data_IF_859996909693
#
_entry.id   IF_859996909693
#
_cell.length_a   1.000
_cell.length_b   1.000
_cell.length_c   1.000
_cell.angle_alpha   90.00
_cell.angle_beta   90.00
_cell.angle_gamma   90.00
#
_symmetry.space_group_name_H-M   'P 1'
#
loop_
_entity.id
_entity.type
_entity.pdbx_description
1 polymer ?
#
# COMPACT_ATOMS: atom_id res chain seq x y z
N UNK A 1 -2.21 13.05 -15.31
CA UNK A 1 -1.19 11.82 -14.59
C UNK A 1 -1.54 12.96 -13.55
N UNK A 2 -2.41 12.11 -12.47
CA UNK A 2 -3.05 12.77 -11.36
C UNK A 2 -2.22 12.19 -9.87
N UNK A 3 -1.57 12.80 -8.93
CA UNK A 3 -1.30 12.54 -7.68
C UNK A 3 -1.63 11.29 -7.11
N UNK A 4 -1.32 9.80 -7.35
CA UNK A 4 -1.14 8.54 -6.57
C UNK A 4 -0.47 7.83 -7.88
N UNK A 5 -0.26 8.05 -8.92
CA UNK A 5 0.61 6.98 -9.51
C UNK A 5 2.02 6.32 -8.30
N UNK A 6 1.54 5.62 -8.13
CA UNK A 6 2.55 4.62 -7.59
C UNK A 6 2.61 3.14 -7.73
N UNK A 7 4.07 2.81 -7.65
CA UNK A 7 4.63 1.68 -7.63
C UNK A 7 4.45 0.88 -6.33
N UNK A 8 3.82 -0.17 -6.10
CA UNK A 8 4.15 -0.93 -4.98
C UNK A 8 4.60 -2.36 -5.37
N UNK A 9 5.96 -2.94 -4.15
CA UNK A 9 6.56 -4.37 -4.80
C UNK A 9 6.62 -4.38 -2.83
N UNK A 10 6.55 -5.74 -2.73
CA UNK A 10 7.21 -6.42 -1.47
C UNK A 10 8.56 -6.81 -1.41
N UNK A 11 9.16 -6.44 -0.69
CA UNK A 11 11.03 -6.49 -0.31
C UNK A 11 11.01 -7.86 0.97
N UNK A 12 11.37 -8.85 0.12
CA UNK A 12 11.41 -9.67 1.52
C UNK A 12 13.14 -9.77 1.81
N UNK A 13 13.18 -10.30 3.01
CA UNK A 13 14.29 -9.96 3.71
C UNK A 13 15.00 -11.76 4.16
N UNK A 14 15.72 -12.07 3.57
CA UNK A 14 16.29 -13.23 4.18
C UNK A 14 17.58 -13.16 5.11
N UNK A 15 17.51 -13.56 6.48
CA UNK A 15 18.39 -13.72 7.48
C UNK A 15 20.06 -14.65 6.65
N UNK A 16 21.30 -13.64 6.74
CA UNK A 16 22.37 -14.35 6.27
C UNK A 16 23.48 -14.60 7.37
N UNK A 17 24.01 -15.92 7.44
CA UNK A 17 25.07 -16.80 8.95
C UNK A 17 25.91 -15.47 9.19
N UNK A 18 25.80 -14.21 8.65
CA UNK A 18 27.06 -13.23 8.61
C UNK A 18 26.36 -12.03 9.61
N UNK A 19 24.87 -12.21 10.17
CA UNK A 19 24.26 -11.03 10.68
C UNK A 19 23.74 -10.18 9.54
N UNK A 20 23.83 -10.39 8.48
CA UNK A 20 23.31 -9.53 7.22
C UNK A 20 22.06 -9.84 6.99
N UNK A 21 21.65 -9.46 5.91
CA UNK A 21 20.53 -9.86 5.34
C UNK A 21 20.39 -9.60 3.55
N UNK A 22 19.80 -10.26 3.01
CA UNK A 22 19.80 -10.32 1.62
C UNK A 22 18.31 -10.56 1.17
N UNK A 23 18.00 -9.27 -0.17
CA UNK A 23 16.46 -9.12 0.28
C UNK A 23 16.24 -9.20 -1.41
N UNK A 24 15.23 -9.62 -1.59
CA UNK A 24 14.31 -10.07 -2.58
C UNK A 24 12.89 -9.49 -3.18
N UNK A 25 13.24 -9.15 -4.19
CA UNK A 25 11.43 -8.17 -4.70
C UNK A 25 10.68 -9.62 -5.07
N UNK A 26 9.44 -9.88 -4.61
CA UNK A 26 8.18 -10.52 -4.82
C UNK A 26 7.49 -10.15 -6.24
N UNK A 27 7.46 -10.83 -6.51
CA UNK A 27 6.26 -10.70 -7.99
C UNK A 27 5.03 -10.50 -7.05
N UNK A 28 3.86 -9.59 -7.56
CA UNK A 28 2.75 -9.38 -6.90
C UNK A 28 1.51 -9.58 -7.93
N UNK A 29 0.79 -10.52 -7.84
CA UNK A 29 -0.41 -11.20 -8.98
C UNK A 29 -1.17 -9.95 -8.73
N UNK A 30 -2.01 -9.34 -9.96
CA UNK A 30 -2.91 -8.33 -9.86
C UNK A 30 -3.11 -8.51 -11.91
N UNK A 31 -4.37 -8.30 -12.09
CA UNK A 31 -4.96 -7.82 -13.41
C UNK A 31 -3.93 -6.85 -13.36
N UNK A 32 -3.91 -7.27 -15.49
CA UNK A 32 -3.00 -6.54 -16.54
C UNK A 32 -2.69 -4.75 -16.13
N UNK A 33 -1.68 -4.39 -16.38
CA UNK A 33 -1.36 -2.65 -16.17
C UNK A 33 -2.44 -2.50 -17.15
N UNK A 34 -3.27 -1.27 -17.03
CA UNK A 34 -4.42 -0.57 -18.10
C UNK A 34 -5.78 -1.10 -17.70
N UNK A 35 -5.88 -2.27 -17.07
CA UNK A 35 -7.62 -3.03 -17.13
C UNK A 35 -7.77 -3.30 -15.55
N UNK A 36 -6.94 -2.49 -14.57
CA UNK A 36 -7.22 -2.60 -13.10
C UNK A 36 -8.59 -2.59 -12.72
N UNK A 37 -9.56 -3.76 -12.44
CA UNK A 37 -10.31 -3.08 -11.51
C UNK A 37 -10.58 -2.97 -10.16
N UNK A 38 -11.51 -2.27 -10.19
CA UNK A 38 -11.75 -1.09 -8.75
C UNK A 38 -13.04 -1.14 -8.54
N UNK A 39 -13.41 -1.15 -7.06
CA UNK A 39 -14.83 -0.87 -6.79
C UNK A 39 -14.56 -0.10 -5.70
N UNK A 40 -16.08 1.07 -6.10
CA UNK A 40 -16.42 2.36 -4.83
C UNK A 40 -16.59 1.44 -3.60
N UNK A 41 -15.69 1.73 -2.98
CA UNK A 41 -16.67 1.52 -1.26
C UNK A 41 -17.27 2.48 -0.67
N UNK A 42 -18.47 2.63 0.36
CA UNK A 42 -19.02 3.53 1.04
C UNK A 42 -17.99 3.87 1.82
N UNK A 43 -17.59 5.09 2.05
CA UNK A 43 -16.91 5.34 3.61
C UNK A 43 -17.04 5.15 4.61
N UNK A 44 -18.33 4.79 4.69
CA UNK A 44 -19.18 4.65 6.45
C UNK A 44 -18.43 3.10 6.85
N UNK A 45 -18.65 2.36 5.55
CA UNK A 45 -18.20 0.91 5.54
C UNK A 45 -16.82 0.68 5.57
N UNK A 46 -15.97 1.52 5.68
CA UNK A 46 -14.97 1.31 5.86
C UNK A 46 -13.91 1.07 7.51
N UNK A 47 -13.58 -0.11 7.82
CA UNK A 47 -13.07 0.50 9.54
C UNK A 47 -11.59 -0.49 9.45
N UNK A 48 -11.20 0.44 10.09
CA UNK A 48 -9.25 0.07 10.17
C UNK A 48 -9.13 -0.08 11.61
N UNK A 49 -8.06 -0.76 11.76
CA UNK A 49 -7.76 -1.51 13.75
C UNK A 49 -6.60 0.26 14.02
N UNK A 50 -6.65 0.10 15.10
CA UNK A 50 -5.49 1.39 15.34
C UNK A 50 -5.39 1.08 16.74
N UNK A 51 -5.00 2.00 17.43
CA UNK A 51 -4.29 1.69 19.01
C UNK A 51 -2.89 1.56 19.38
N UNK A 52 -1.72 0.33 18.19
CA UNK A 52 -0.69 0.57 18.21
C UNK A 52 0.25 1.78 18.19
N UNK A 53 -0.31 2.93 18.39
CA UNK A 53 0.83 4.31 18.27
C UNK A 53 0.72 4.42 19.78
N UNK A 54 0.32 3.80 20.66
CA UNK A 54 1.16 3.76 22.23
C UNK A 54 1.41 2.64 22.50
N UNK A 55 2.56 2.78 23.92
CA UNK A 55 2.24 1.53 24.41
C UNK A 55 1.49 1.25 25.08
N UNK A 56 1.14 0.07 25.20
CA UNK A 56 0.22 -0.88 25.65
C UNK A 56 -1.62 -0.54 25.28
N UNK A 57 -1.48 0.32 24.28
CA UNK A 57 -3.06 0.84 23.55
C UNK A 57 -3.47 -0.44 22.59
N UNK A 58 -4.64 -0.37 23.48
CA UNK A 58 -5.64 -1.55 23.16
C UNK A 58 -5.99 -1.59 21.84
N UNK A 59 -5.99 -2.28 21.03
CA UNK A 59 -6.41 -2.61 19.56
C UNK A 59 -8.11 -2.62 19.35
N UNK A 60 -8.56 -1.70 18.40
CA UNK A 60 -10.09 -1.46 18.43
C UNK A 60 -9.60 -0.67 17.31
N UNK A 61 -11.91 -0.86 16.57
CA UNK A 61 -11.51 -0.83 14.81
C UNK A 61 -12.25 0.44 15.07
N UNK A 62 -11.64 1.55 14.30
CA UNK A 62 -12.57 3.05 14.03
C UNK A 62 -12.92 2.85 12.53
N UNK A 63 -13.93 3.65 12.15
CA UNK A 63 -14.15 4.28 11.14
C UNK A 63 -12.60 4.83 10.25
N UNK A 64 -12.60 4.60 9.02
CA UNK A 64 -11.27 5.07 8.33
C UNK A 64 -11.42 6.73 8.23
N UNK A 65 -12.49 7.31 8.17
CA UNK A 65 -13.07 8.76 7.70
C UNK A 65 -12.74 9.54 9.06
N UNK A 66 -12.97 8.84 10.49
CA UNK A 66 -12.95 9.35 11.86
C UNK A 66 -10.98 9.03 11.94
N UNK A 67 -10.45 8.57 11.48
CA UNK A 67 -8.82 8.68 11.50
C UNK A 67 -8.62 9.60 11.08
N UNK A 68 -8.86 9.62 9.52
CA UNK A 68 -8.41 11.30 8.59
C UNK A 68 -9.05 12.32 8.97
N UNK A 69 -9.78 12.33 9.92
CA UNK A 69 -10.67 13.84 9.98
C UNK A 69 -9.35 14.12 11.54
N UNK A 70 -9.02 13.06 12.36
CA UNK A 70 -8.29 13.26 13.41
C UNK A 70 -7.06 12.61 13.63
N UNK A 71 -6.48 13.23 12.21
CA UNK A 71 -5.09 12.43 12.39
C UNK A 71 -4.24 12.15 13.65
N UNK A 72 -4.20 13.37 14.27
CA UNK A 72 -2.88 13.64 15.67
C UNK A 72 -3.44 12.51 16.68
N UNK A 73 -4.44 12.26 16.83
CA UNK A 73 -4.91 11.07 17.31
C UNK A 73 -4.65 9.90 17.55
N UNK A 74 -4.05 9.73 16.10
CA UNK A 74 -3.67 8.11 16.10
C UNK A 74 -1.93 8.34 15.47
N UNK A 75 -1.31 9.53 15.77
CA UNK A 75 0.02 9.74 15.77
C UNK A 75 0.75 8.84 17.09
N UNK A 76 1.57 8.36 17.02
CA UNK A 76 2.68 8.81 17.84
C UNK A 76 3.36 9.40 18.42
N UNK A 77 4.08 10.15 16.83
CA UNK A 77 4.58 11.84 17.51
C UNK A 77 3.20 12.87 16.67
N UNK A 78 2.18 13.40 17.24
CA UNK A 78 1.21 14.47 16.94
C UNK A 78 2.18 15.60 15.76
N UNK A 79 3.36 16.10 16.74
CA UNK A 79 4.27 17.28 16.18
C UNK A 79 4.86 16.95 15.55
N UNK A 80 4.89 15.73 15.01
CA UNK A 80 5.31 15.44 13.26
C UNK A 80 4.16 16.56 11.95
N UNK A 81 3.05 16.42 12.80
CA UNK A 81 2.67 17.38 11.52
C UNK A 81 2.09 18.52 12.07
N UNK A 82 2.59 19.89 11.51
CA UNK A 82 2.27 21.06 11.57
C UNK A 82 0.81 21.34 11.01
N UNK A 83 0.17 22.13 11.95
CA UNK A 83 -0.95 22.80 11.29
C UNK A 83 -2.29 21.54 11.79
N UNK A 84 -3.28 21.64 11.16
CA UNK A 84 -4.40 21.19 10.93
C UNK A 84 -4.55 19.53 10.54
N UNK A 85 -5.15 18.63 10.95
CA UNK A 85 -5.34 17.17 11.21
C UNK A 85 -6.13 16.41 10.28
N UNK A 86 -7.09 17.58 9.51
CA UNK A 86 -8.39 16.87 9.15
C UNK A 86 -8.38 16.75 7.49
N UNK A 87 -8.04 15.21 7.24
CA UNK A 87 -7.16 14.83 5.57
C UNK A 87 -8.85 14.67 4.92
N UNK A 88 -10.19 14.70 5.47
CA UNK A 88 -11.33 14.23 4.60
C UNK A 88 -11.32 15.69 3.67
N UNK A 89 -12.93 15.04 2.54
CA UNK A 89 -13.26 16.15 1.89
C UNK A 89 -14.83 15.96 1.95
N UNK A 90 -15.32 16.95 1.75
CA UNK A 90 -16.90 16.81 1.10
C UNK A 90 -16.99 15.38 -0.17
N UNK A 91 -16.28 15.09 -0.78
CA UNK A 91 -16.30 14.20 -2.05
C UNK A 91 -16.11 12.85 -1.63
N UNK A 92 -16.20 12.77 -0.37
CA UNK A 92 -15.07 11.35 0.25
C UNK A 92 -16.43 10.47 1.23
N UNK A 93 -16.90 10.16 -0.05
CA UNK A 93 -18.68 9.27 0.49
C UNK A 93 -18.03 7.82 -0.06
N UNK A 94 -17.26 8.08 -0.85
CA UNK A 94 -16.68 6.16 -1.24
C UNK A 94 -14.93 6.44 -1.45
N UNK A 95 -14.67 5.23 -1.10
CA UNK A 95 -12.87 5.19 -1.39
C UNK A 95 -12.88 4.14 -2.69
N UNK A 96 -11.98 4.29 -3.28
CA UNK A 96 -11.78 3.86 -4.24
C UNK A 96 -10.26 2.27 -4.39
N UNK A 97 -11.41 1.38 -4.10
CA UNK A 97 -10.50 0.10 -3.95
C UNK A 97 -9.91 -0.99 -5.39
N UNK A 98 -9.22 -1.53 -4.73
CA UNK A 98 -8.66 -2.35 -5.89
C UNK A 98 -7.79 -3.64 -4.27
N UNK A 99 -7.98 -5.10 -5.21
CA UNK A 99 -7.56 -6.04 -4.71
C UNK A 99 -6.03 -6.49 -5.50
N UNK A 100 -5.44 -6.99 -4.46
CA UNK A 100 -3.75 -7.74 -5.33
C UNK A 100 -3.65 -8.61 -4.44
N UNK A 101 -2.80 -9.78 -4.86
CA UNK A 101 -2.55 -10.97 -3.65
C UNK A 101 -1.24 -11.54 -4.19
N UNK A 102 -0.29 -11.91 -2.81
CA UNK A 102 0.77 -12.20 -3.32
C UNK A 102 1.27 -13.66 -2.67
N UNK A 103 1.86 -14.40 -3.08
CA UNK A 103 2.48 -15.65 -2.72
C UNK A 103 3.81 -15.25 -2.13
N UNK A 104 4.19 -15.34 -0.44
CA UNK A 104 5.35 -15.48 0.28
C UNK A 104 6.11 -16.57 0.06
N UNK A 105 7.39 -16.53 0.34
CA UNK A 105 8.13 -17.55 0.25
C UNK A 105 8.17 -18.08 1.58
N UNK A 106 7.59 -18.59 2.55
CA UNK A 106 7.49 -19.14 4.04
C UNK A 106 8.57 -20.43 4.19
N UNK A 107 9.48 -20.61 4.98
CA UNK A 107 9.71 -21.72 5.59
C UNK A 107 8.54 -22.81 6.31
N UNK A 108 8.72 -23.71 5.93
CA UNK A 108 7.58 -24.25 6.80
C UNK A 108 7.48 -24.45 8.02
N UNK A 109 8.82 -23.71 9.29
CA UNK A 109 8.31 -23.43 10.57
C UNK A 109 9.28 -21.96 10.36
N UNK A 110 8.91 -21.03 11.11
CA UNK A 110 9.49 -19.81 11.72
C UNK A 110 8.77 -18.54 10.33
N UNK A 111 9.33 -17.79 10.42
CA UNK A 111 9.06 -16.73 10.17
C UNK A 111 9.55 -15.81 8.47
N UNK A 112 8.87 -15.44 7.96
CA UNK A 112 9.93 -14.24 7.10
C UNK A 112 9.48 -12.96 7.45
N UNK A 113 10.47 -11.78 7.01
CA UNK A 113 10.53 -10.61 7.29
C UNK A 113 10.43 -10.26 5.98
N UNK A 114 9.13 -8.40 6.01
CA UNK A 114 9.40 -8.15 4.77
C UNK A 114 9.39 -7.33 4.92
N UNK A 115 9.15 -6.09 3.85
CA UNK A 115 8.88 -4.88 4.17
C UNK A 115 7.73 -4.51 2.46
N UNK A 116 6.48 -3.75 2.39
CA UNK A 116 6.36 -3.20 1.19
C UNK A 116 7.17 -2.00 1.07
N UNK A 117 7.34 -1.30 0.10
CA UNK A 117 8.17 -0.48 -0.60
C UNK A 117 7.17 -0.04 -2.00
N UNK A 118 6.75 1.74 -1.80
CA UNK A 118 6.20 2.10 -2.59
C UNK A 118 6.98 3.69 -3.40
N UNK A 119 6.85 3.07 -4.36
CA UNK A 119 7.47 4.95 -5.07
C UNK A 119 6.35 5.80 -5.58
N UNK A 120 6.47 6.91 -5.53
CA UNK A 120 5.46 7.26 -5.89
C UNK A 120 6.26 8.94 -6.70
N UNK A 121 5.44 8.91 -8.23
CA UNK A 121 6.34 9.70 -9.44
C UNK A 121 6.21 11.25 -8.78
N UNK A 122 5.40 11.93 -8.03
CA UNK A 122 4.79 13.06 -8.08
C UNK A 122 5.54 13.02 -6.31
N UNK A 123 5.92 12.70 -5.59
CA UNK A 123 6.73 13.07 -4.12
C UNK A 123 7.98 13.25 -4.00
N UNK A 124 8.06 14.04 -3.65
CA UNK A 124 9.97 14.42 -3.26
C UNK A 124 9.99 14.97 -1.75
N UNK A 125 11.47 14.71 -1.48
CA UNK A 125 12.00 15.06 -0.42
C UNK A 125 11.05 16.93 0.51
N UNK A 126 10.54 17.04 1.49
CA UNK A 126 9.95 17.93 1.69
C UNK A 126 8.52 18.47 1.08
N UNK A 127 8.19 17.68 -0.03
CA UNK A 127 6.96 18.00 -0.93
C UNK A 127 6.00 16.39 -1.17
N UNK A 128 5.73 15.68 -0.24
CA UNK A 128 5.24 14.41 -0.66
C UNK A 128 3.85 14.74 -1.38
N UNK A 129 3.51 13.79 -2.35
CA UNK A 129 2.34 13.82 -2.93
C UNK A 129 1.15 12.83 -2.79
N UNK A 130 1.54 12.23 -1.51
CA UNK A 130 0.58 10.62 -0.80
C UNK A 130 1.27 10.52 0.78
N UNK A 131 -0.10 10.48 1.37
CA UNK A 131 0.40 9.96 2.92
C UNK A 131 -0.15 8.60 2.80
N UNK A 132 0.42 7.60 3.01
CA UNK A 132 0.02 6.35 3.63
C UNK A 132 -0.31 5.58 4.46
N UNK A 133 -1.36 5.30 4.75
CA UNK A 133 -1.62 4.29 6.27
C UNK A 133 -1.58 2.82 5.51
N UNK A 134 -0.80 1.80 6.47
CA UNK A 134 -0.39 0.90 6.46
C UNK A 134 -1.56 0.18 7.32
N UNK A 135 -2.39 -0.40 7.27
CA UNK A 135 -3.62 -1.03 8.44
C UNK A 135 -3.38 -2.73 8.23
N UNK A 136 -3.45 -3.66 9.10
CA UNK A 136 -2.85 -4.99 9.30
C UNK A 136 -3.65 -4.70 10.62
N UNK A 137 -4.38 -6.97 10.85
CA UNK A 137 -5.20 -6.89 12.31
C UNK A 137 -3.93 -6.38 13.50
N UNK A 138 -2.77 -5.57 13.65
CA UNK A 138 -1.72 -5.40 14.86
C UNK A 138 -1.70 -3.97 14.69
N UNK A 139 -3.12 -3.14 13.60
CA UNK A 139 -3.05 -1.46 13.50
C UNK A 139 -2.70 -1.21 12.33
N UNK A 140 -2.64 0.31 12.90
CA UNK A 140 -2.36 1.24 11.53
C UNK A 140 -1.01 1.68 12.02
N UNK A 141 -0.22 1.79 10.49
CA UNK A 141 1.09 2.61 10.74
C UNK A 141 0.96 4.21 9.46
N UNK A 142 1.00 5.20 9.72
CA UNK A 142 0.77 6.76 8.78
C UNK A 142 1.92 7.27 8.44
N UNK A 143 2.52 7.20 7.15
CA UNK A 143 3.70 7.94 7.07
C UNK A 143 3.93 8.65 5.63
N UNK A 144 4.25 9.22 5.49
CA UNK A 144 4.30 10.19 3.99
C UNK A 144 5.32 9.64 3.11
N UNK A 145 5.17 9.79 1.80
CA UNK A 145 6.06 9.07 0.75
C UNK A 145 7.08 10.36 0.22
N UNK A 146 8.68 10.44 0.60
CA UNK A 146 9.26 11.26 0.55
C UNK A 146 10.15 10.96 -0.78
N UNK A 147 10.26 9.20 -1.28
CA UNK A 147 11.42 8.74 -1.80
C UNK A 147 12.56 9.55 -1.85
N UNK A 148 12.98 9.22 -0.31
CA UNK A 148 14.36 9.29 0.40
C UNK A 148 15.31 8.28 -0.01
N UNK A 149 16.65 8.65 -0.22
CA UNK A 149 17.55 7.85 -0.32
C UNK A 149 18.41 6.67 1.45
N UNK A 150 17.32 7.35 2.48
CA UNK A 150 17.97 6.31 3.69
C UNK A 150 16.83 5.40 3.94
N UNK A 151 15.39 5.44 3.29
CA UNK A 151 14.52 4.59 3.12
C UNK A 151 14.12 3.58 2.03
N UNK A 152 15.09 4.13 1.16
CA UNK A 152 15.11 3.32 0.10
C UNK A 152 14.95 1.68 0.00
N UNK A 153 14.67 1.26 -0.86
CA UNK A 153 14.85 -0.75 -0.95
C UNK A 153 16.18 -0.57 -1.38
N UNK A 154 16.86 -2.24 -0.90
CA UNK A 154 17.87 -2.35 -1.55
C UNK A 154 18.45 -2.10 -2.90
N UNK A 155 17.57 -1.94 -3.73
CA UNK A 155 17.79 -1.68 -4.84
C UNK A 155 17.57 -0.52 -5.62
N UNK A 156 17.59 0.46 -4.41
CA UNK A 156 17.61 2.23 -4.60
C UNK A 156 16.37 2.57 -5.02
N UNK A 157 15.04 2.21 -5.05
CA UNK A 157 14.09 2.42 -5.61
C UNK A 157 12.76 2.31 -4.85
N UNK A 158 12.42 3.10 -4.95
CA UNK A 158 10.98 2.62 -3.48
C UNK A 158 11.43 3.18 -2.59
N UNK A 159 10.40 3.84 -1.69
CA UNK A 159 10.49 3.58 0.41
C UNK A 159 9.62 2.62 0.54
N UNK A 160 10.82 2.14 1.90
CA UNK A 160 10.24 1.00 2.42
C UNK A 160 9.40 1.38 3.53
N UNK A 161 7.99 1.08 3.72
CA UNK A 161 7.42 1.23 4.75
C UNK A 161 7.26 -0.54 5.58
N UNK A 162 7.19 0.54 6.62
CA UNK A 162 7.16 -0.10 8.22
C UNK A 162 6.23 -0.32 9.08
N UNK A 163 5.50 -1.46 9.91
CA UNK A 163 4.69 -1.04 11.11
C UNK A 163 5.28 0.11 11.98
N UNK A 164 4.53 0.88 13.11
CA UNK A 164 4.48 1.98 13.59
C UNK A 164 4.11 0.91 15.27
N UNK A 165 5.36 0.47 16.04
CA UNK A 165 5.14 0.29 17.43
C UNK A 165 5.36 0.48 18.72
N UNK A 166 4.08 1.36 18.90
CA UNK A 166 4.15 2.35 19.81
C UNK A 166 5.30 3.75 19.38
N UNK A 167 5.91 3.95 18.04
CA UNK A 167 6.37 4.91 18.03
C UNK A 167 7.95 4.70 17.66
N UNK A 168 7.87 3.24 17.31
CA UNK A 168 9.24 2.39 17.13
C UNK A 168 8.75 1.59 15.56
N UNK A 169 10.04 1.79 14.76
CA UNK A 169 9.44 1.09 13.43
C UNK A 169 10.12 -0.08 13.19
N UNK A 170 9.25 -1.18 12.86
CA UNK A 170 9.30 -2.59 12.62
C UNK A 170 9.01 -3.44 11.39
N UNK A 171 9.88 -3.79 11.00
CA UNK A 171 9.44 -5.13 9.66
C UNK A 171 8.38 -5.72 9.88
N UNK A 172 7.65 -5.98 8.67
CA UNK A 172 6.41 -7.13 8.97
C UNK A 172 6.80 -8.36 8.93
N UNK A 173 6.39 -9.40 9.50
CA UNK A 173 6.47 -10.61 9.65
C UNK A 173 5.21 -11.27 8.97
N UNK A 174 5.91 -12.48 8.63
CA UNK A 174 4.80 -13.51 8.04
C UNK A 174 5.22 -14.85 8.63
N UNK A 175 3.85 -15.41 9.03
CA UNK A 175 3.94 -17.04 9.51
C UNK A 175 3.08 -17.61 8.91
N UNK A 176 3.04 -19.03 8.84
CA UNK A 176 2.45 -19.80 8.19
C UNK A 176 0.77 -20.22 9.56
N UNK A 177 -0.27 -20.05 8.87
CA UNK A 177 -1.43 -20.11 9.99
C UNK A 177 -1.31 -21.60 10.73
N UNK A 178 -0.99 -22.61 10.20
CA UNK A 178 -0.89 -23.80 10.48
C UNK A 178 0.11 -23.86 11.98
N UNK A 179 1.72 -23.23 11.59
CA UNK A 179 2.25 -23.15 12.59
C UNK A 179 2.04 -21.99 13.61
N UNK A 180 1.20 -21.58 13.87
CA UNK A 180 0.96 -20.26 14.45
C UNK A 180 -0.36 -21.31 15.48
N UNK A 181 -1.31 -22.03 14.75
CA UNK A 181 -2.32 -22.57 15.15
C UNK A 181 -1.97 -23.99 16.07
N UNK A 182 -0.74 -24.40 15.71
CA UNK A 182 0.11 -25.31 16.46
C UNK A 182 0.48 -24.62 17.71
N UNK A 183 1.02 -23.58 17.81
CA UNK A 183 1.98 -22.87 18.92
C UNK A 183 0.82 -22.64 19.61
N UNK A 184 -0.43 -22.04 19.49
CA UNK A 184 -1.66 -21.75 20.50
C UNK A 184 -1.58 -22.89 21.25
N UNK A 185 -2.39 -23.96 20.10
CA UNK A 185 -2.72 -25.36 21.01
C UNK A 185 -1.56 -25.94 21.85
N UNK A 186 -0.58 -25.83 21.32
CA UNK A 186 0.76 -26.01 22.58
C UNK A 186 0.51 -25.56 23.96
N UNK A 187 -0.28 -24.18 24.24
CA UNK A 187 0.19 -23.36 25.09
C UNK A 187 1.08 -22.64 25.07
N UNK A 188 1.53 -22.57 23.90
CA UNK A 188 2.64 -21.24 23.65
C UNK A 188 2.28 -19.65 23.13
N UNK A 189 1.29 -19.75 23.32
CA UNK A 189 0.61 -18.40 22.62
C UNK A 189 1.60 -17.29 23.34
N UNK A 190 1.69 -15.97 21.98
CA UNK A 190 1.99 -14.79 22.13
C UNK A 190 1.51 -13.57 22.17
N UNK A 191 1.58 -12.27 22.82
CA UNK A 191 0.82 -11.27 22.56
C UNK A 191 0.25 -11.03 20.85
N UNK A 192 1.02 -11.60 20.35
CA UNK A 192 1.13 -11.23 18.78
C UNK A 192 0.04 -12.50 17.81
N UNK A 193 -0.43 -13.14 18.93
CA UNK A 193 -1.04 -13.87 18.38
C UNK A 193 -2.75 -14.56 18.30
N UNK A 194 -2.80 -12.86 19.18
CA UNK A 194 -4.35 -12.56 19.25
C UNK A 194 -5.09 -12.22 17.70
N UNK A 195 -6.01 -12.31 17.45
CA UNK A 195 -6.57 -12.62 15.92
C UNK A 195 -5.92 -13.06 15.31
N UNK A 196 -5.40 -14.08 15.51
CA UNK A 196 -3.88 -14.60 14.11
C UNK A 196 -4.69 -15.69 13.59
N UNK A 197 -5.75 -16.22 14.34
CA UNK A 197 -6.95 -17.02 13.22
C UNK A 197 -8.18 -16.52 13.05
N UNK A 198 -8.28 -15.02 13.07
CA UNK A 198 -8.93 -14.24 12.93
C UNK A 198 -9.83 -14.40 10.50
N UNK A 199 -10.45 -14.14 10.24
CA UNK A 199 -10.57 -13.14 8.77
C UNK A 199 -10.05 -11.81 8.91
N UNK A 200 -8.84 -11.97 7.96
CA UNK A 200 -7.99 -10.68 7.80
C UNK A 200 -6.94 -10.86 8.43
N UNK A 201 -6.46 -11.93 8.80
CA UNK A 201 -5.02 -12.14 9.25
C UNK A 201 -4.17 -12.04 8.47
N UNK A 202 -4.28 -12.58 6.81
CA UNK A 202 -3.74 -12.56 6.20
C UNK A 202 -3.80 -11.58 5.22
N UNK A 203 -3.94 -10.49 5.27
CA UNK A 203 -4.10 -8.89 5.05
C UNK A 203 -3.32 -8.15 5.49
N UNK A 204 -3.40 -6.82 4.43
CA UNK A 204 -2.57 -5.51 4.68
C UNK A 204 -3.34 -4.56 3.69
N UNK A 205 -4.28 -3.34 4.60
CA UNK A 205 -4.50 -2.46 3.44
C UNK A 205 -3.48 -1.50 3.43
N UNK A 206 -3.22 -0.99 2.36
CA UNK A 206 -2.37 0.10 1.78
C UNK A 206 -3.22 1.33 1.59
N UNK A 207 -3.24 1.95 2.53
CA UNK A 207 -4.12 3.22 1.83
C UNK A 207 -3.73 4.50 1.22
N UNK A 208 -3.83 4.89 0.45
CA UNK A 208 -3.31 6.30 -0.19
C UNK A 208 -4.23 7.45 -0.12
N UNK A 209 -3.57 8.29 0.55
CA UNK A 209 -4.31 9.74 0.57
C UNK A 209 -3.36 10.80 -0.38
N UNK A 210 -4.17 11.48 -0.93
CA UNK A 210 -3.54 12.76 -2.10
C UNK A 210 -3.63 13.88 -1.13
N UNK A 211 -2.22 14.45 -1.51
CA UNK A 211 -1.65 15.80 -0.42
C UNK A 211 -1.04 16.23 -1.82
N UNK A 212 -1.98 17.80 -1.10
CA UNK A 212 -1.10 18.85 -2.29
C UNK A 212 0.46 18.62 -2.81
N UNK A 213 0.90 19.24 -3.43
CA UNK A 213 2.50 18.90 -3.31
C UNK A 213 3.15 20.03 -4.35
N UNK A 214 4.02 20.62 -4.41
CA UNK A 214 4.63 21.41 -5.03
C UNK A 214 4.78 20.66 -6.62
N UNK A 215 4.42 21.30 -7.84
CA UNK A 215 4.08 20.49 -8.76
C UNK A 215 5.70 21.44 -9.21
N UNK A 216 6.58 20.53 -10.08
CA UNK A 216 7.61 20.96 -10.80
C UNK A 216 6.40 21.64 -12.18
N UNK A 217 6.65 22.80 -12.53
CA UNK A 217 6.06 23.24 -13.92
C UNK A 217 7.09 22.48 -14.27
N UNK A 218 7.60 22.14 -15.45
CA UNK A 218 8.46 21.50 -16.27
C UNK A 218 8.24 22.84 -17.16
N UNK A 219 9.42 23.94 -16.51
CA UNK A 219 9.80 25.12 -17.05
C UNK A 219 11.11 24.38 -18.63
N UNK A 220 9.66 24.27 -19.15
CA UNK A 220 10.39 23.97 -20.48
C UNK A 220 11.52 25.48 -21.00
N UNK A 221 12.79 24.83 -20.74
CA UNK A 221 13.86 25.87 -20.98
C UNK A 221 14.07 26.36 -22.50
N UNK A 222 14.46 26.92 -23.15
CA UNK A 222 14.61 27.33 -24.63
C UNK A 222 15.71 26.33 -25.29
N UNK A 223 15.32 24.73 -24.91
CA UNK A 223 15.85 23.77 -25.48
C UNK A 223 15.10 22.20 -25.52
N UNK A 224 13.79 22.47 -25.53
CA UNK A 224 12.82 21.32 -25.72
C UNK A 224 12.72 21.32 -27.04
N UNK A 225 13.85 20.12 -27.12
CA UNK A 225 13.74 18.94 -28.29
C UNK A 225 14.01 17.58 -27.98
N UNK A 226 12.82 16.91 -27.73
CA UNK A 226 13.14 15.32 -28.29
C UNK A 226 13.13 14.37 -27.48
N UNK A 227 11.42 14.16 -26.65
CA UNK A 227 11.42 12.74 -26.22
C UNK A 227 9.58 12.39 -26.56
N UNK A 228 9.64 12.81 -27.62
CA UNK A 228 8.80 11.51 -28.77
C UNK A 228 9.75 10.98 -29.96
N UNK A 229 9.58 9.52 -30.16
CA UNK A 229 10.15 9.29 -30.90
C UNK A 229 11.61 8.32 -29.98
N UNK A 230 11.86 7.40 -28.90
CA UNK A 230 12.24 6.08 -29.39
C UNK A 230 11.13 5.21 -28.75
N UNK A 231 10.98 4.27 -28.79
CA UNK A 231 11.01 3.78 -30.25
C UNK A 231 12.33 3.05 -30.65
N UNK A 232 13.15 2.44 -29.59
CA UNK A 232 13.70 1.63 -28.82
C UNK A 232 13.68 1.04 -27.74
N UNK A 233 13.83 -0.60 -28.42
CA UNK A 233 13.72 -1.66 -27.28
C UNK A 233 14.49 -0.98 -26.16
N UNK A 234 14.05 -0.68 -24.83
CA UNK A 234 14.59 -0.88 -23.82
C UNK A 234 14.04 -2.56 -23.53
N UNK A 235 14.90 -2.99 -24.01
CA UNK A 235 14.73 -4.57 -23.42
C UNK A 235 14.91 -4.72 -21.97
N UNK A 236 13.40 -4.71 -21.56
CA UNK A 236 13.80 -5.70 -19.79
C UNK A 236 14.37 -6.24 -20.20
N UNK A 237 15.48 -7.05 -19.25
CA UNK A 237 15.96 -8.25 -19.26
C UNK A 237 14.66 -9.01 -19.01
N UNK A 238 14.42 -10.05 -20.41
CA UNK A 238 13.88 -11.32 -19.95
C UNK A 238 15.22 -11.70 -19.33
N UNK A 239 15.00 -11.63 -17.85
CA UNK A 239 15.68 -13.00 -16.99
C UNK A 239 15.02 -13.73 -17.40
N UNK A 240 15.73 -14.90 -18.15
CA UNK A 240 15.45 -16.24 -18.94
C UNK A 240 14.58 -16.71 -17.31
N UNK A 241 13.79 -17.15 -17.21
CA UNK A 241 13.12 -17.96 -16.52
C UNK A 241 14.32 -18.65 -16.11
N UNK A 242 14.81 -19.12 -14.99
CA UNK A 242 15.52 -20.39 -14.97
C UNK A 242 14.86 -21.63 -15.56
N UNK A 243 15.85 -21.79 -16.60
CA UNK A 243 14.95 -23.34 -16.10
C UNK A 243 15.31 -24.17 -15.10
N UNK A 244 13.88 -24.51 -15.03
CA UNK A 244 13.63 -25.02 -13.46
C UNK A 244 13.81 -25.79 -14.10
N UNK A 245 15.36 -27.09 -13.16
CA UNK A 245 15.24 -28.05 -12.93
C UNK A 245 14.44 -28.91 -12.52
N UNK A 246 13.50 -29.51 -13.44
CA UNK A 246 12.14 -30.28 -12.79
C UNK A 246 12.74 -31.07 -11.60
N UNK A 247 12.85 -30.65 -10.26
CA UNK A 247 12.68 -31.09 -9.45
C UNK A 247 11.19 -31.98 -9.26
N UNK A 248 11.16 -32.69 -9.15
CA UNK A 248 9.78 -33.74 -8.49
C UNK A 248 8.97 -32.53 -7.48
N UNK A 249 8.71 -31.91 -8.16
CA UNK A 249 7.34 -30.81 -7.52
C UNK A 249 6.68 -31.66 -6.86
N UNK A 250 7.00 -31.62 -5.12
CA UNK A 250 5.80 -32.12 -4.64
C UNK A 250 4.83 -31.77 -4.47
N UNK A 251 3.40 -31.96 -4.03
CA UNK A 251 1.71 -31.23 -4.03
C UNK A 251 2.31 -29.98 -3.43
N UNK A 252 1.61 -29.05 -4.04
CA UNK A 252 1.81 -27.89 -3.62
C UNK A 252 1.19 -27.43 -1.81
N UNK A 253 2.04 -26.83 -1.31
CA UNK A 253 1.54 -26.35 0.22
C UNK A 253 1.29 -25.05 0.67
N UNK A 254 0.42 -24.46 -0.53
CA UNK A 254 -0.18 -23.57 -0.28
C UNK A 254 -0.36 -23.22 0.93
N UNK A 255 -0.67 -21.93 1.69
CA UNK A 255 -2.18 -21.97 2.87
C UNK A 255 -1.84 -20.23 3.08
N UNK A 256 -2.67 -20.01 3.97
CA UNK A 256 -2.96 -18.39 4.67
C UNK A 256 -1.47 -18.01 5.49
N UNK A 257 -0.98 -16.77 5.14
CA UNK A 257 -0.43 -16.00 5.84
C UNK A 257 -0.81 -15.61 6.80
N UNK A 258 -0.25 -15.51 8.12
CA UNK A 258 -0.54 -14.52 9.28
C UNK A 258 0.55 -13.15 9.57
N UNK A 259 0.39 -12.33 9.19
CA UNK A 259 1.06 -10.59 9.23
C UNK A 259 1.35 -10.82 10.61
N UNK A 260 2.18 -10.25 11.17
CA UNK A 260 2.78 -9.80 12.46
C UNK A 260 3.57 -8.56 12.25
N UNK A 261 4.30 -8.25 13.36
CA UNK A 261 5.46 -7.73 12.93
C UNK A 261 6.57 -7.90 13.67
N UNK A 262 8.06 -7.42 13.47
CA UNK A 262 9.41 -7.62 14.05
C UNK A 262 9.82 -6.97 15.13
N UNK A 263 11.28 -7.25 16.14
CA UNK A 263 11.50 -6.31 16.47
C UNK A 263 11.20 -5.20 15.97
N UNK A 264 11.75 -4.00 17.30
CA UNK A 264 12.16 -2.68 17.02
C UNK A 264 13.25 -2.44 16.03
N UNK A 265 13.23 -1.23 14.99
CA UNK A 265 14.44 -0.85 14.73
C UNK A 265 14.83 0.49 14.96
N UNK A 266 14.56 1.07 15.84
CA UNK A 266 14.35 2.81 16.27
C UNK A 266 12.93 3.39 16.08
N UNK A 267 13.25 4.72 15.47
CA UNK A 267 12.03 5.18 15.59
C UNK A 267 11.30 5.28 14.83
N UNK A 268 10.11 5.42 14.68
CA UNK A 268 9.74 5.60 13.61
C UNK A 268 9.06 6.94 12.97
N UNK A 269 8.90 6.69 11.70
CA UNK A 269 8.80 8.10 10.97
C UNK A 269 7.38 8.33 10.24
N UNK A 270 6.74 9.71 11.09
CA UNK A 270 5.42 9.87 10.63
C UNK A 270 5.59 11.04 10.06
N UNK A 271 5.00 12.42 10.29
CA UNK A 271 4.50 13.42 9.06
C UNK A 271 6.02 14.26 8.80
N UNK A 272 7.29 13.83 9.30
CA UNK A 272 8.13 14.90 8.87
C UNK A 272 8.36 16.16 9.24
N UNK A 273 7.53 16.48 10.58
CA UNK A 273 7.62 17.99 10.85
C UNK A 273 6.98 18.38 9.56
N UNK A 274 5.83 18.02 9.00
CA UNK A 274 5.49 19.03 7.98
C UNK A 274 4.19 19.49 7.82
N UNK A 275 3.54 20.43 6.88
CA UNK A 275 2.07 21.05 7.35
C UNK A 275 2.11 20.39 5.73
N UNK A 276 0.87 19.51 5.68
CA UNK A 276 0.67 18.65 5.15
C UNK A 276 -1.18 19.41 4.35
N UNK A 277 -1.47 19.32 3.51
CA UNK A 277 -2.55 19.37 3.55
C UNK A 277 -3.43 18.26 2.45
N UNK A 278 -4.62 18.09 2.58
CA UNK A 278 -5.48 16.69 1.39
C UNK A 278 -5.73 17.58 0.42
N UNK A 279 -5.20 16.56 -0.99
CA UNK A 279 -5.80 17.16 -2.49
C UNK A 279 -7.11 16.55 -3.07
N UNK A 280 -8.14 17.07 -2.59
CA UNK A 280 -9.92 16.64 -2.97
C UNK A 280 -10.02 17.06 -4.59
N UNK A 281 -8.73 16.79 -5.31
CA UNK A 281 -9.20 16.71 -6.53
C UNK A 281 -9.40 15.16 -7.05
N UNK A 282 -8.64 14.12 -6.36
CA UNK A 282 -8.27 12.98 -6.23
C UNK A 282 -8.58 12.27 -5.02
N UNK A 283 -9.33 10.92 -5.38
CA UNK A 283 -9.91 10.10 -4.26
C UNK A 283 -9.07 9.61 -3.33
N UNK A 284 -9.27 9.11 -2.49
CA UNK A 284 -8.37 8.43 -1.59
C UNK A 284 -8.45 6.84 -1.69
N UNK A 285 -7.39 6.07 -2.39
CA UNK A 285 -7.10 4.87 -2.67
C UNK A 285 -7.08 3.77 -1.38
N UNK A 286 -7.32 2.44 -1.49
CA UNK A 286 -7.48 1.70 -1.00
C UNK A 286 -6.97 0.29 -1.46
N UNK A 287 -6.00 -0.26 -1.37
CA UNK A 287 -5.22 -1.31 -1.97
C UNK A 287 -5.30 -2.55 -0.97
N UNK A 288 -6.19 -3.20 -1.14
CA UNK A 288 -6.29 -4.62 -0.08
C UNK A 288 -4.92 -5.75 -0.74
N UNK A 289 -4.36 -6.08 -0.24
CA UNK A 289 -3.07 -7.20 -0.24
C UNK A 289 -3.42 -8.13 0.40
N UNK A 290 -3.47 -9.39 -0.25
CA UNK A 290 -3.61 -10.93 0.17
C UNK A 290 -2.63 -11.25 0.74
N UNK A 291 -2.09 -12.42 1.27
CA UNK A 291 -1.07 -13.19 1.62
C UNK A 291 -1.19 -14.28 1.53
N UNK A 292 -0.55 -15.13 0.88
CA UNK A 292 -0.49 -16.89 0.96
C UNK A 292 0.84 -17.16 1.36
N UNK A 293 1.24 -18.15 2.31
CA UNK A 293 2.66 -18.63 2.37
C UNK A 293 2.52 -20.13 1.27
N UNK A 294 3.76 -20.15 0.75
CA UNK A 294 4.38 -21.48 0.24
C UNK A 294 5.86 -21.74 1.02
N UNK A 295 6.35 -22.78 1.31
CA UNK A 295 7.47 -23.29 1.57
C UNK A 295 8.11 -24.40 0.30
N UNK A 296 7.30 -24.47 -0.88
CA UNK A 296 8.20 -25.21 -2.14
C UNK A 296 8.04 -24.56 -3.39
N UNK A 297 7.11 -23.46 -3.34
CA UNK A 297 6.90 -22.33 -4.42
C UNK A 297 6.26 -23.21 -5.51
N UNK A 298 5.73 -24.28 -5.40
CA UNK A 298 4.41 -24.95 -5.80
C UNK A 298 3.37 -24.32 -5.64
N UNK A 299 2.74 -23.83 -7.27
CA UNK A 299 1.03 -23.30 -6.94
C UNK A 299 0.54 -24.03 -7.95
N UNK A 300 -0.49 -24.45 -7.24
CA UNK A 300 -1.63 -25.65 -8.36
C UNK A 300 -2.48 -24.71 -8.44
N UNK A 301 -3.47 -24.98 -9.94
CA UNK A 301 -4.52 -24.68 -10.35
C UNK A 301 -5.80 -24.16 -9.33
N UNK A 302 -5.52 -24.72 -8.80
CA UNK A 302 -6.73 -24.73 -6.78
C UNK A 302 -6.34 -23.94 -6.06
N UNK A 303 -5.07 -23.61 -6.15
CA UNK A 303 -4.24 -22.57 -5.03
C UNK A 303 -4.78 -20.43 -5.92
N UNK A 304 -4.38 -21.30 -7.13
CA UNK A 304 -5.08 -19.48 -8.14
C UNK A 304 -6.38 -19.43 -8.27
N UNK A 305 -7.68 -20.59 -8.20
CA UNK A 305 -9.00 -20.34 -8.04
C UNK A 305 -9.28 -19.41 -6.92
N UNK A 306 -8.39 -20.45 -5.96
CA UNK A 306 -8.71 -19.73 -4.86
C UNK A 306 -7.97 -18.37 -4.39
N UNK A 307 -7.24 -17.67 -4.89
CA UNK A 307 -6.91 -16.67 -4.80
C UNK A 307 -7.76 -15.65 -5.83
N UNK A 308 -8.16 -16.17 -6.59
CA UNK A 308 -9.27 -15.12 -7.90
C UNK A 308 -10.39 -14.87 -7.12
N UNK A 309 -11.01 -16.05 -6.36
CA UNK A 309 -12.20 -16.18 -5.35
C UNK A 309 -12.21 -15.04 -4.51
N UNK A 310 -11.11 -15.29 -3.70
CA UNK A 310 -10.88 -14.13 -2.54
C UNK A 310 -10.59 -12.80 -3.20
N UNK A 311 -9.95 -12.45 -4.00
CA UNK A 311 -10.04 -10.98 -4.96
C UNK A 311 -11.43 -10.22 -5.50
N UNK A 312 -12.57 -11.62 -5.82
CA UNK A 312 -13.81 -11.41 -5.94
C UNK A 312 -14.64 -10.95 -4.86
N UNK A 313 -14.31 -11.66 -3.92
CA UNK A 313 -15.27 -11.60 -2.88
C UNK A 313 -14.64 -9.57 -2.03
N UNK A 314 -13.98 -9.30 -2.37
CA UNK A 314 -13.36 -7.65 -2.04
C UNK A 314 -14.22 -6.44 -2.53
N UNK A 315 -14.39 -7.36 -4.30
CA UNK A 315 -15.44 -6.42 -5.07
C UNK A 315 -16.46 -6.81 -4.93
N UNK A 316 -17.10 -7.95 -4.03
CA UNK A 316 -18.72 -8.49 -3.53
C UNK A 316 -19.27 -7.00 -3.03
N UNK A 317 -18.52 -6.55 -2.26
CA UNK A 317 -18.60 -5.74 -1.46
C UNK A 317 -18.63 -4.17 -1.89
N UNK A 318 -18.49 -3.53 -2.91
CA UNK A 318 -18.50 -2.39 -3.65
C UNK A 318 -19.80 -2.09 -4.19
N UNK A 319 -20.45 -0.81 -4.73
CA UNK A 319 -21.47 -0.24 -5.31
C UNK A 319 -20.88 -0.48 -6.74
N UNK A 320 -19.95 0.14 -7.23
CA UNK A 320 -19.59 0.40 -8.56
C UNK A 320 -18.40 -0.44 -8.38
N UNK A 321 -18.53 -1.94 -9.40
CA UNK A 321 -17.05 -2.14 -9.52
C UNK A 321 -16.86 -2.48 -11.51
N UNK A 322 -15.60 -1.76 -11.70
CA UNK A 322 -15.26 -1.56 -13.26
C UNK A 322 -13.83 -1.20 -13.20
N UNK A 323 -13.34 -0.76 -14.61
CA UNK A 323 -12.11 -0.80 -14.76
C UNK A 323 -11.61 0.76 -14.45
N UNK A 324 -10.20 0.93 -13.69
CA UNK A 324 -9.67 2.26 -13.72
C UNK A 324 -9.68 2.99 -15.17
N UNK A 325 -9.36 2.43 -15.88
CA UNK A 325 -9.54 3.14 -17.70
C UNK A 325 -11.20 3.21 -17.73
N UNK A 326 -11.54 4.21 -17.73
CA UNK A 326 -13.00 4.93 -17.68
C UNK A 326 -12.97 5.22 -19.21
N UNK A 327 -13.78 4.47 -20.27
CA UNK A 327 -14.25 4.58 -21.94
C UNK A 327 -15.01 6.40 -21.71
N UNK A 328 -15.33 7.32 -22.69
CA UNK A 328 -16.26 8.27 -22.91
C UNK A 328 -17.28 7.86 -22.79
N UNK A 329 -18.47 7.80 -21.72
CA UNK A 329 -19.21 7.65 -21.66
C UNK A 329 -20.08 7.00 -20.91
N UNK A 330 -18.80 6.35 -19.73
CA UNK A 330 -19.59 5.19 -18.81
C UNK A 330 -20.04 6.44 -17.06
N UNK A 331 -20.96 5.99 -16.56
CA UNK A 331 -21.91 6.83 -15.49
C UNK A 331 -20.11 7.13 -14.36
N UNK A 332 -20.42 8.68 -14.00
CA UNK A 332 -19.93 8.80 -12.88
C UNK A 332 -19.69 8.46 -11.48
N UNK A 333 -18.53 8.22 -11.61
CA UNK A 333 -18.15 7.20 -10.01
C UNK A 333 -17.94 8.41 -9.37
N UNK A 334 -18.24 8.14 -7.82
CA UNK A 334 -17.62 9.35 -6.80
C UNK A 334 -16.42 9.11 -6.75
N UNK A 335 -15.56 7.97 -7.12
CA UNK A 335 -14.02 8.28 -6.96
C UNK A 335 -13.51 8.77 -7.99
N UNK A 336 -14.69 9.78 -9.36
CA UNK A 336 -13.81 9.83 -10.14
C UNK A 336 -12.97 10.90 -10.03
N UNK A 337 -11.79 11.11 -10.42
CA UNK A 337 -10.89 12.45 -10.15
C UNK A 337 -11.43 13.44 -10.99
N UNK A 338 -11.66 14.72 -10.44
CA UNK A 338 -12.12 16.21 -10.86
C UNK A 338 -10.77 17.02 -11.51
N UNK A 339 -11.16 16.91 -13.35
CA UNK A 339 -10.77 18.00 -13.47
C UNK A 339 -11.29 19.29 -13.36
N UNK A 340 -10.27 19.95 -12.71
CA UNK A 340 -10.84 21.71 -12.63
C UNK A 340 -11.34 21.80 -13.73
N UNK A 341 -12.04 22.28 -14.55
CA UNK A 341 -12.25 23.22 -15.78
C UNK A 341 -12.27 24.78 -15.29
N UNK A 342 -11.10 25.32 -16.25
CA UNK A 342 -11.15 26.69 -16.31
C UNK A 342 -11.91 27.34 -16.79
N UNK A 343 -12.53 27.55 -16.23
CA UNK A 343 -13.95 28.63 -16.57
C UNK A 343 -13.56 29.62 -15.74
N UNK A 344 -12.78 30.42 -14.49
CA UNK A 344 -12.54 31.62 -14.23
C UNK A 344 -11.31 32.38 -14.74
N UNK A 345 -11.09 32.26 -16.47
CA UNK A 345 -10.75 32.90 -17.14
C UNK A 345 -10.89 33.89 -18.56
N UNK A 346 -12.37 33.57 -17.98
CA UNK A 346 -12.88 34.79 -19.43
C UNK A 346 -13.81 36.10 -18.57
N UNK A 347 -12.88 36.69 -18.51
CA UNK A 347 -13.25 38.21 -18.53
C UNK A 347 -14.02 38.28 -19.50
N UNK A 348 -15.66 39.01 -19.38
CA UNK A 348 -16.35 39.11 -20.97
C UNK A 348 -15.75 40.11 -21.55
N UNK A 349 -16.63 40.07 -23.05
CA UNK A 349 -15.42 40.92 -23.83
C UNK A 349 -16.25 42.05 -23.61
N UNK A 350 -15.14 43.24 -23.35
CA UNK A 350 -15.47 44.53 -23.18
C UNK A 350 -14.87 44.96 -21.40
N UNK A 351 -14.67 44.60 -20.48
CA UNK A 351 -13.84 44.56 -19.65
C UNK A 351 -12.26 44.55 -19.17
N UNK A 352 -11.68 45.74 -19.06
CA UNK A 352 -10.62 45.79 -18.51
C UNK A 352 -10.46 45.53 -17.07
N UNK A 353 -10.02 44.08 -16.59
CA UNK A 353 -9.73 43.83 -15.43
C UNK A 353 -8.33 43.92 -15.17
N UNK A 354 -7.63 45.06 -13.36
CA UNK A 354 -7.32 45.90 -13.49
C UNK A 354 -5.85 44.33 -12.52
#
# INVERSE_FOLDING_TARGET
VGPNISDLTLQVREPLPNGRHRTHLLPVIRHPNFSDRTADIRARDMWIRVGNHREGGGLHPVPLREVLKNLKAYLSDPTSLVGEDDFTAPRDTHYLVSAQHVFVPLPARGTAEFNPVLYNYQSQPESPAVMVLLVTRQGMSATIIENRSGDQSYQGWGQQLFHNNAGQRTVFTAERRSAVQARIEAGEATDQDEGALEEGADMMMVIQVPLRHRSRRFQGGPGGVMMDAMGSGAMVPQSAAPTARRSTRGRSDVEQAVIGHGDDLGPFREMGNLRLQRDPRFPVRVTVQLYKATSNGVISDQDLQDAHRQIEAIYENGEFVGSLVVPRGDRVRPTDWRRLRRHWLRCPPGARCR
#
